data_IF_540439142523
#
_entry.id   IF_540439142523
#
_cell.length_a   1.000
_cell.length_b   1.000
_cell.length_c   1.000
_cell.angle_alpha   90.00
_cell.angle_beta   90.00
_cell.angle_gamma   90.00
#
_symmetry.space_group_name_H-M   'P 1'
#
loop_
_entity.id
_entity.type
_entity.pdbx_description
1 polymer ?
#
# COMPACT_ATOMS: atom_id res chain seq x y z
N UNK A 1 -21.72 -16.28 12.48
CA UNK A 1 -21.09 -15.78 13.47
C UNK A 1 -19.69 -14.61 13.15
N UNK A 2 -20.20 -13.47 13.69
CA UNK A 2 -19.13 -12.35 13.10
C UNK A 2 -18.23 -11.93 15.05
N UNK A 3 -17.35 -12.57 14.72
CA UNK A 3 -15.99 -11.66 15.90
C UNK A 3 -14.82 -10.27 15.53
N UNK A 4 -14.61 -9.49 16.19
CA UNK A 4 -13.76 -8.47 15.93
C UNK A 4 -13.09 -8.38 17.10
N UNK A 5 -11.77 -8.86 16.77
CA UNK A 5 -10.85 -9.32 18.16
C UNK A 5 -10.95 -9.67 19.51
N UNK A 6 -11.87 -10.64 19.51
CA UNK A 6 -12.59 -11.74 20.76
C UNK A 6 -14.04 -11.05 21.11
N UNK A 7 -14.48 -9.74 20.50
CA UNK A 7 -15.64 -9.15 20.72
C UNK A 7 -16.70 -9.54 20.02
N UNK A 8 -17.74 -10.39 20.24
CA UNK A 8 -18.81 -10.57 19.42
C UNK A 8 -19.46 -9.66 19.25
N UNK A 9 -19.83 -9.60 17.44
CA UNK A 9 -20.89 -8.70 17.06
C UNK A 9 -22.52 -9.53 16.73
N UNK A 10 -23.30 -9.28 17.58
CA UNK A 10 -24.47 -10.31 17.83
C UNK A 10 -25.48 -9.81 16.74
N UNK A 11 -25.45 -9.42 15.64
CA UNK A 11 -26.06 -9.49 14.73
C UNK A 11 -27.22 -10.94 14.14
N UNK A 12 -28.57 -10.29 14.42
CA UNK A 12 -29.38 -11.18 13.70
C UNK A 12 -30.12 -11.66 12.15
N UNK A 13 -29.64 -12.41 11.55
CA UNK A 13 -29.67 -12.65 9.98
C UNK A 13 -28.75 -11.88 9.55
N UNK A 14 -27.65 -12.26 10.10
CA UNK A 14 -26.32 -11.67 9.56
C UNK A 14 -26.30 -12.31 8.41
N UNK A 15 -25.62 -11.66 7.35
CA UNK A 15 -25.04 -11.40 5.94
C UNK A 15 -23.97 -10.94 5.52
N UNK A 16 -22.90 -11.61 5.16
CA UNK A 16 -21.51 -11.13 5.09
C UNK A 16 -21.49 -11.31 3.09
N UNK A 17 -21.51 -10.22 2.70
CA UNK A 17 -20.96 -10.26 1.36
C UNK A 17 -19.76 -9.68 1.20
N UNK A 18 -18.79 -10.61 0.38
CA UNK A 18 -17.35 -9.94 -0.05
C UNK A 18 -17.55 -9.20 -1.34
N UNK A 19 -16.73 -8.14 -1.67
CA UNK A 19 -16.25 -7.07 -2.63
C UNK A 19 -15.21 -6.98 -2.82
N UNK A 20 -14.73 -6.94 -4.55
CA UNK A 20 -13.46 -6.37 -4.77
C UNK A 20 -13.40 -6.08 -6.02
N UNK A 21 -13.26 -4.90 -6.08
CA UNK A 21 -12.88 -3.99 -7.16
C UNK A 21 -11.98 -4.82 -8.30
N UNK A 22 -12.39 -5.61 -9.34
CA UNK A 22 -11.39 -5.76 -10.37
C UNK A 22 -10.88 -4.87 -11.83
N UNK A 23 -9.12 -4.46 -11.98
CA UNK A 23 -9.39 -3.50 -12.97
C UNK A 23 -9.74 -4.26 -13.98
N UNK A 24 -10.46 -3.63 -15.07
CA UNK A 24 -11.22 -3.59 -16.21
C UNK A 24 -10.99 -2.43 -16.87
N UNK A 25 -9.51 -2.62 -17.81
CA UNK A 25 -9.58 -1.68 -19.12
C UNK A 25 -10.79 -0.90 -19.04
N UNK A 26 -10.76 0.49 -18.91
CA UNK A 26 -11.55 2.00 -19.10
C UNK A 26 -11.22 1.71 -20.74
N UNK A 27 -12.43 1.19 -21.45
CA UNK A 27 -12.72 0.86 -22.78
C UNK A 27 -13.14 1.99 -23.50
N UNK A 28 -11.97 2.68 -23.72
CA UNK A 28 -11.91 4.07 -25.02
C UNK A 28 -10.83 4.07 -25.50
N UNK A 29 -11.24 3.48 -26.73
CA UNK A 29 -9.76 2.79 -27.69
C UNK A 29 -8.78 3.68 -27.81
N UNK A 30 -7.85 3.46 -27.80
CA UNK A 30 -6.83 3.30 -29.06
C UNK A 30 -5.42 2.48 -28.63
N UNK A 31 -4.96 0.90 -29.07
CA UNK A 31 -3.41 0.76 -29.68
C UNK A 31 -3.50 -0.22 -28.68
N UNK A 32 -2.81 -1.27 -29.19
CA UNK A 32 -2.22 -2.51 -28.58
C UNK A 32 -1.26 -2.48 -28.00
N UNK A 33 -0.82 -3.41 -26.71
CA UNK A 33 0.23 -3.90 -26.36
C UNK A 33 0.90 -2.95 -24.97
N UNK A 34 0.66 -3.30 -23.72
CA UNK A 34 1.57 -3.72 -22.89
C UNK A 34 0.77 -4.59 -21.81
N UNK A 35 1.00 -5.65 -21.23
CA UNK A 35 0.73 -6.42 -19.96
C UNK A 35 0.17 -5.18 -18.84
N UNK A 36 -1.14 -5.32 -19.00
CA UNK A 36 -2.23 -3.89 -17.93
C UNK A 36 -1.20 -4.26 -16.24
N UNK A 37 -0.50 -3.13 -15.95
CA UNK A 37 0.28 -3.48 -14.74
C UNK A 37 -0.92 -3.60 -13.94
N UNK A 38 -1.58 -4.54 -13.07
CA UNK A 38 -1.77 -4.91 -11.89
C UNK A 38 -1.61 -4.40 -10.85
N UNK A 39 -1.07 -2.79 -10.69
CA UNK A 39 0.18 -2.30 -9.38
C UNK A 39 -1.41 -1.61 -8.77
N UNK A 40 -2.25 -1.88 -8.23
CA UNK A 40 -2.71 -1.32 -7.47
C UNK A 40 -3.75 -2.35 -6.04
N UNK A 41 -3.34 -1.45 -4.97
CA UNK A 41 -3.82 -2.60 -4.21
C UNK A 41 -5.25 -2.86 -4.08
N UNK A 42 -5.82 -4.21 -4.66
CA UNK A 42 -7.34 -4.34 -4.84
C UNK A 42 -7.61 -5.28 -3.59
N UNK A 43 -8.12 -3.97 -2.69
CA UNK A 43 -8.21 -4.09 -1.42
C UNK A 43 -9.41 -4.75 -1.31
N UNK A 44 -10.32 -6.01 -0.27
CA UNK A 44 -11.21 -6.56 -0.60
C UNK A 44 -12.15 -5.94 0.35
N UNK A 45 -13.39 -5.83 0.49
CA UNK A 45 -14.54 -5.10 1.52
C UNK A 45 -15.26 -6.39 1.57
N UNK A 46 -15.57 -6.77 3.30
CA UNK A 46 -16.78 -7.10 3.53
C UNK A 46 -18.17 -6.17 4.04
N UNK A 47 -18.74 -6.36 3.31
CA UNK A 47 -20.06 -5.36 3.49
C UNK A 47 -21.01 -6.82 4.06
N UNK A 48 -21.09 -5.87 5.34
CA UNK A 48 -22.06 -6.48 6.73
C UNK A 48 -23.39 -6.13 7.15
N UNK A 49 -24.29 -6.67 7.06
CA UNK A 49 -25.83 -7.01 6.95
C UNK A 49 -26.50 -7.47 7.96
N UNK A 50 -27.54 -7.17 9.16
CA UNK A 50 -28.42 -7.90 10.02
C UNK A 50 -29.27 -6.84 10.75
N UNK A 51 -29.67 -7.20 11.54
CA UNK A 51 -30.70 -6.70 12.89
C UNK A 51 -30.36 -6.55 14.15
N UNK A 52 -30.43 -5.49 14.75
CA UNK A 52 -30.77 -5.52 15.87
C UNK A 52 -31.79 -5.13 16.82
N UNK A 53 -32.38 -6.08 17.64
CA UNK A 53 -33.52 -5.78 18.33
C UNK A 53 -33.69 -4.41 19.47
N UNK A 54 -34.40 -3.71 19.67
CA UNK A 54 -34.71 -2.28 19.88
C UNK A 54 -34.05 -2.95 21.81
N UNK A 55 -34.33 -4.03 22.36
CA UNK A 55 -34.41 -4.19 23.92
C UNK A 55 -32.71 -4.61 24.07
N UNK A 56 -31.88 -4.12 22.74
CA UNK A 56 -30.54 -4.72 22.70
C UNK A 56 -29.94 -3.49 22.49
N UNK A 57 -29.85 -2.53 22.70
CA UNK A 57 -29.90 -1.11 23.09
C UNK A 57 -28.04 -1.20 23.09
N UNK A 58 -27.60 -1.98 24.32
CA UNK A 58 -26.32 -2.04 24.44
C UNK A 58 -25.18 -2.23 23.72
N UNK A 59 -25.76 -3.33 22.93
CA UNK A 59 -25.18 -4.12 21.43
C UNK A 59 -24.94 -3.05 20.64
N UNK A 60 -25.81 -1.75 19.97
CA UNK A 60 -26.08 -1.44 19.39
C UNK A 60 -24.99 -0.35 19.52
N UNK A 61 -24.86 0.26 20.96
CA UNK A 61 -23.74 0.95 21.18
C UNK A 61 -22.30 0.27 21.39
N UNK A 62 -22.34 -0.40 21.63
CA UNK A 62 -20.70 -1.40 21.28
C UNK A 62 -20.50 -1.82 19.94
N UNK A 63 -21.55 -1.24 19.15
CA UNK A 63 -20.94 -1.72 17.54
C UNK A 63 -20.48 -0.54 16.77
N UNK A 64 -21.01 1.24 17.29
CA UNK A 64 -20.65 2.12 17.06
C UNK A 64 -19.17 2.45 17.85
N UNK A 65 -18.91 2.27 19.08
CA UNK A 65 -17.74 2.44 19.83
C UNK A 65 -16.76 1.43 18.82
N UNK A 66 -16.55 -0.20 18.61
CA UNK A 66 -16.09 -0.72 17.54
C UNK A 66 -15.70 0.33 16.36
N UNK A 67 -17.22 0.49 15.56
CA UNK A 67 -17.14 1.60 14.94
C UNK A 67 -16.14 3.02 14.76
N UNK A 68 -16.15 3.53 15.60
CA UNK A 68 -15.69 4.95 16.07
C UNK A 68 -13.96 4.76 16.64
N UNK A 69 -13.96 3.59 16.85
CA UNK A 69 -12.33 3.60 17.26
C UNK A 69 -11.14 3.69 17.01
N UNK A 70 -10.21 4.71 17.77
CA UNK A 70 -9.25 5.45 17.03
C UNK A 70 -7.89 5.27 17.93
N UNK A 71 -6.92 4.62 17.44
CA UNK A 71 -5.57 4.58 18.18
C UNK A 71 -4.50 5.33 17.52
N UNK A 72 -3.80 6.12 18.08
CA UNK A 72 -2.79 7.23 17.52
C UNK A 72 -3.59 8.24 16.22
N UNK A 73 -4.46 8.36 16.08
CA UNK A 73 -5.57 9.06 15.23
C UNK A 73 -5.68 8.34 13.71
N UNK A 74 -5.25 6.41 13.89
CA UNK A 74 -5.57 5.35 13.06
C UNK A 74 -7.16 5.37 13.50
N UNK A 75 -7.49 4.27 12.43
CA UNK A 75 -8.82 3.49 12.85
C UNK A 75 -8.02 2.59 13.07
N UNK A 76 -8.86 1.71 14.50
CA UNK A 76 -8.77 0.84 15.11
C UNK A 76 -8.62 -0.86 14.03
N UNK A 77 -7.68 -1.37 13.80
CA UNK A 77 -7.50 -2.80 13.19
C UNK A 77 -8.11 -4.09 13.65
N UNK A 78 -8.84 -4.80 13.64
CA UNK A 78 -9.43 -5.55 14.35
C UNK A 78 -9.15 -7.30 14.01
N UNK A 79 -8.56 -7.90 14.25
CA UNK A 79 -8.85 -9.67 13.93
C UNK A 79 -9.99 -9.75 13.87
N UNK A 80 -10.59 -10.56 12.50
CA UNK A 80 -11.86 -11.25 11.85
C UNK A 80 -12.19 -12.77 12.02
N UNK A 81 -12.99 -13.18 12.48
CA UNK A 81 -13.60 -14.41 12.44
C UNK A 81 -14.82 -14.64 11.85
N UNK A 82 -14.54 -14.81 10.83
CA UNK A 82 -16.07 -14.80 9.64
C UNK A 82 -16.28 -16.46 9.07
N UNK A 83 -17.04 -16.93 8.52
CA UNK A 83 -16.31 -18.15 7.48
C UNK A 83 -16.31 -17.48 6.21
N UNK A 84 -16.93 -16.19 5.89
CA UNK A 84 -16.42 -15.60 4.26
C UNK A 84 -15.40 -15.15 4.63
N UNK A 85 -14.79 -14.55 5.61
CA UNK A 85 -13.54 -13.53 5.85
C UNK A 85 -12.28 -15.06 5.98
N UNK A 86 -12.72 -16.19 6.29
CA UNK A 86 -11.68 -17.12 6.25
C UNK A 86 -11.65 -17.81 5.27
N UNK A 87 -12.98 -18.00 4.54
CA UNK A 87 -12.35 -18.41 2.71
C UNK A 87 -11.79 -17.52 1.83
N UNK A 88 -11.78 -16.31 2.46
CA UNK A 88 -11.00 -15.05 1.06
C UNK A 88 -9.63 -14.44 2.17
N UNK A 89 -9.36 -15.61 3.26
CA UNK A 89 -7.50 -15.67 3.63
C UNK A 89 -7.74 -14.05 4.34
N UNK A 90 -8.85 -13.29 4.56
CA UNK A 90 -8.69 -11.79 5.15
C UNK A 90 -8.93 -12.52 6.99
N UNK A 91 -7.60 -11.94 7.57
CA UNK A 91 -7.51 -11.72 8.96
C UNK A 91 -7.73 -10.60 9.72
N UNK A 92 -7.39 -9.26 9.38
CA UNK A 92 -6.92 -8.45 9.26
C UNK A 92 -8.53 -7.32 8.95
N UNK A 93 -9.39 -6.30 9.38
CA UNK A 93 -9.84 -5.22 9.00
C UNK A 93 -9.91 -4.12 9.84
N UNK A 94 -10.65 -3.06 9.04
CA UNK A 94 -11.01 -2.10 9.71
C UNK A 94 -12.34 -1.68 9.24
N UNK A 95 -13.09 -0.75 9.87
CA UNK A 95 -14.29 -0.20 9.58
C UNK A 95 -14.26 0.94 9.00
N UNK A 96 -14.87 1.18 7.83
CA UNK A 96 -14.75 1.90 6.34
C UNK A 96 -16.08 2.74 5.70
N UNK A 97 -16.39 3.70 5.68
CA UNK A 97 -17.20 4.07 5.04
C UNK A 97 -18.35 4.56 6.20
N UNK A 98 -19.25 3.83 5.90
CA UNK A 98 -20.65 4.22 6.76
C UNK A 98 -21.07 3.04 7.80
N UNK A 99 -21.74 3.40 8.72
CA UNK A 99 -22.00 2.74 9.30
C UNK A 99 -22.95 3.00 9.93
N UNK A 100 -24.52 2.24 9.43
CA UNK A 100 -25.83 2.41 9.06
C UNK A 100 -26.61 1.67 10.63
N UNK A 101 -27.81 2.49 11.08
CA UNK A 101 -28.59 1.61 11.88
C UNK A 101 -30.16 2.34 12.06
N UNK A 102 -31.29 1.91 10.83
CA UNK A 102 -32.03 2.08 10.42
C UNK A 102 -33.05 1.30 11.29
N UNK A 103 -33.93 2.45 11.87
CA UNK A 103 -35.49 1.43 12.93
C UNK A 103 -36.49 1.38 11.89
N UNK A 104 -36.65 0.27 12.07
CA UNK A 104 -37.87 -0.56 11.60
C UNK A 104 -38.84 -0.57 13.16
N UNK A 105 -39.98 0.20 12.85
CA UNK A 105 -41.01 0.02 13.97
C UNK A 105 -41.89 -1.51 13.70
N UNK A 106 -41.88 -1.77 12.97
CA UNK A 106 -42.87 -3.14 12.51
C UNK A 106 -42.46 -3.81 13.62
N UNK A 107 -40.66 -4.58 13.44
CA UNK A 107 -39.97 -5.92 14.25
C UNK A 107 -39.81 -5.36 15.46
N UNK A 108 -39.71 -4.07 15.85
CA UNK A 108 -38.78 -3.28 16.70
C UNK A 108 -37.04 -3.41 17.25
N UNK A 109 -36.83 -3.19 16.03
CA UNK A 109 -35.31 -3.48 15.52
C UNK A 109 -34.62 -2.61 14.82
N UNK A 110 -33.55 -2.30 15.12
CA UNK A 110 -32.46 -1.88 14.09
C UNK A 110 -31.89 -2.50 13.11
N UNK A 111 -32.29 -2.23 11.74
CA UNK A 111 -31.45 -2.77 10.16
C UNK A 111 -30.07 -1.89 10.51
N UNK A 112 -29.32 -3.11 10.53
CA UNK A 112 -27.74 -2.42 10.59
C UNK A 112 -26.89 -2.75 9.17
N UNK A 113 -25.92 -1.60 8.86
CA UNK A 113 -25.52 -1.94 7.75
C UNK A 113 -23.82 -1.30 7.78
N UNK A 114 -22.73 -1.72 7.18
CA UNK A 114 -21.68 -1.33 7.64
C UNK A 114 -20.31 -1.94 6.73
N UNK A 115 -19.37 -1.75 6.40
CA UNK A 115 -18.54 -1.75 5.47
C UNK A 115 -16.93 -1.83 6.95
N UNK A 116 -16.44 -3.58 6.20
CA UNK A 116 -14.94 -3.66 6.85
C UNK A 116 -14.16 -3.77 5.38
N UNK A 117 -13.13 -2.90 5.58
CA UNK A 117 -11.84 -3.00 4.62
C UNK A 117 -10.57 -4.13 5.19
N UNK A 118 -10.29 -4.71 4.26
CA UNK A 118 -8.95 -5.69 4.77
C UNK A 118 -8.38 -4.56 4.93
N UNK A 119 -7.53 -4.74 6.45
CA UNK A 119 -5.84 -4.55 6.43
C UNK A 119 -4.73 -5.20 6.13
N UNK A 120 -3.66 -5.52 5.07
CA UNK A 120 -2.51 -5.85 4.99
C UNK A 120 -1.91 -5.68 5.88
N UNK A 121 -0.89 -6.46 6.20
CA UNK A 121 0.35 -5.70 6.95
C UNK A 121 1.12 -4.87 6.29
N UNK A 122 2.12 -5.00 6.64
CA UNK A 122 3.78 -4.35 6.05
C UNK A 122 4.32 -5.19 5.69
N UNK A 123 4.75 -6.35 6.10
CA UNK A 123 5.33 -7.98 6.37
C UNK A 123 4.65 -8.06 4.99
N UNK A 124 3.61 -8.53 4.65
CA UNK A 124 2.61 -8.93 3.87
C UNK A 124 2.72 -8.21 2.33
N UNK A 125 2.97 -6.69 2.88
CA UNK A 125 3.40 -5.72 1.58
C UNK A 125 4.67 -6.16 0.68
N UNK A 126 5.19 -6.03 1.45
CA UNK A 126 6.87 -6.02 1.52
C UNK A 126 7.17 -7.76 0.99
N UNK A 127 6.74 -8.75 1.25
CA UNK A 127 7.01 -10.03 0.62
C UNK A 127 6.42 -10.29 -0.84
N UNK A 128 5.07 -9.22 -0.87
CA UNK A 128 4.64 -8.99 -2.32
C UNK A 128 5.10 -8.65 -3.84
N UNK A 129 5.77 -7.30 -3.15
CA UNK A 129 6.85 -6.87 -3.27
C UNK A 129 8.66 -7.57 -3.55
N UNK A 130 8.33 -8.30 -5.11
CA UNK A 130 9.19 -8.75 -5.94
C UNK A 130 10.88 -7.35 -5.50
N UNK A 131 11.67 -8.01 -5.24
CA UNK A 131 13.00 -7.32 -5.11
C UNK A 131 12.86 -6.35 -6.42
N UNK A 132 13.24 -5.14 -6.50
CA UNK A 132 13.55 -5.04 -8.16
C UNK A 132 14.76 -5.37 -9.02
N UNK A 133 15.03 -6.69 -9.82
CA UNK A 133 15.66 -6.73 -10.43
C UNK A 133 16.84 -5.61 -11.27
N UNK A 134 18.28 -5.83 -10.26
CA UNK A 134 18.95 -4.29 -11.32
C UNK A 134 19.26 -4.91 -12.37
N UNK A 135 18.74 -3.40 -13.55
CA UNK A 135 18.86 -3.33 -14.72
C UNK A 135 20.47 -3.73 -14.71
N UNK A 136 20.74 -4.37 -15.88
CA UNK A 136 22.18 -4.64 -16.08
C UNK A 136 22.81 -3.15 -16.69
N UNK A 137 23.91 -2.48 -16.33
CA UNK A 137 24.34 -1.71 -17.00
C UNK A 137 24.94 -2.15 -18.79
N UNK A 138 24.45 -1.99 -19.45
CA UNK A 138 25.27 -2.03 -20.59
C UNK A 138 26.67 -1.59 -20.72
N UNK A 139 27.52 -2.39 -20.34
CA UNK A 139 28.93 -1.42 -20.77
C UNK A 139 29.10 -1.52 -22.76
N UNK A 140 29.15 -0.48 -23.05
CA UNK A 140 29.18 0.10 -24.05
C UNK A 140 30.60 -0.06 -24.62
N UNK A 141 31.06 -1.35 -24.90
CA UNK A 141 32.35 -1.27 -25.48
C UNK A 141 32.66 -0.46 -26.68
N UNK A 142 33.34 0.51 -26.29
CA UNK A 142 34.02 1.73 -26.68
C UNK A 142 35.13 0.70 -27.95
N UNK A 143 34.92 0.91 -29.28
CA UNK A 143 36.01 0.68 -30.36
C UNK A 143 36.47 1.85 -30.43
N UNK A 144 37.65 1.94 -30.29
CA UNK A 144 39.51 2.76 -30.55
C UNK A 144 39.12 3.11 -32.17
N UNK A 145 39.14 4.40 -32.69
CA UNK A 145 39.86 4.61 -33.56
C UNK A 145 41.23 5.55 -33.10
N UNK A 146 42.26 5.23 -34.46
CA UNK A 146 43.13 5.99 -33.81
C UNK A 146 43.14 7.19 -34.36
N UNK A 147 43.24 7.96 -33.95
CA UNK A 147 43.63 9.88 -34.73
C UNK A 147 44.97 10.24 -34.51
N UNK A 148 45.81 10.42 -35.13
CA UNK A 148 47.47 11.16 -35.55
C UNK A 148 47.46 12.55 -34.69
N UNK A 149 48.11 12.92 -34.39
CA UNK A 149 47.83 14.47 -33.36
C UNK A 149 48.18 15.97 -34.30
N UNK A 150 48.00 16.77 -33.85
CA UNK A 150 48.29 17.93 -34.07
C UNK A 150 49.21 18.90 -32.85
N UNK A 151 50.60 18.84 -33.45
CA UNK A 151 51.08 20.13 -33.22
C UNK A 151 51.04 20.98 -32.21
N UNK A 152 52.17 20.84 -31.35
CA UNK A 152 52.46 22.31 -30.23
C UNK A 152 52.84 23.64 -30.79
N UNK A 153 52.49 24.56 -30.44
CA UNK A 153 52.39 26.15 -30.36
C UNK A 153 51.71 26.76 -29.11
N UNK A 154 52.05 26.74 -28.00
CA UNK A 154 52.53 28.28 -27.88
C UNK A 154 51.59 29.54 -27.71
N UNK A 155 51.78 29.59 -26.21
CA UNK A 155 51.24 31.07 -25.39
C UNK A 155 49.97 31.21 -24.76
N UNK A 156 49.81 30.78 -23.36
CA UNK A 156 49.13 31.91 -22.80
C UNK A 156 49.26 31.64 -21.06
N UNK A 157 49.25 33.11 -20.26
CA UNK A 157 50.07 32.74 -19.34
C UNK A 157 49.49 32.05 -18.28
N UNK A 158 50.40 32.56 -16.60
CA UNK A 158 49.98 31.31 -15.47
C UNK A 158 48.69 32.24 -14.67
N UNK A 159 47.76 31.15 -14.00
CA UNK A 159 46.61 31.34 -12.85
C UNK A 159 45.66 30.89 -13.77
N UNK A 160 45.06 29.61 -14.08
CA UNK A 160 43.48 29.07 -14.01
C UNK A 160 43.68 27.90 -13.70
N UNK A 161 43.29 27.74 -12.15
CA UNK A 161 43.21 26.47 -11.53
C UNK A 161 42.36 25.57 -12.27
N UNK A 162 43.13 24.42 -12.22
CA UNK A 162 42.11 23.03 -12.58
C UNK A 162 41.62 22.74 -11.38
N UNK A 163 40.09 22.70 -11.19
CA UNK A 163 39.99 21.98 -10.04
C UNK A 163 39.41 20.44 -10.31
N UNK A 164 40.71 19.93 -9.41
CA UNK A 164 40.99 18.09 -9.27
C UNK A 164 39.85 17.18 -8.75
N UNK A 165 38.74 17.42 -8.73
CA UNK A 165 37.80 16.44 -8.05
C UNK A 165 37.58 15.17 -8.61
N UNK A 166 38.35 14.62 -7.78
CA UNK A 166 38.63 13.08 -7.43
C UNK A 166 40.05 11.79 -6.73
N UNK A 167 39.58 10.56 -7.18
CA UNK A 167 41.04 10.04 -5.93
C UNK A 167 42.66 11.16 -5.86
N UNK A 168 42.75 11.85 -7.21
CA UNK A 168 43.76 12.77 -7.19
C UNK A 168 44.04 13.77 -6.18
N UNK A 169 42.70 14.40 -5.78
CA UNK A 169 43.07 15.20 -4.52
C UNK A 169 43.37 14.05 -3.04
N UNK A 170 42.72 12.96 -2.51
CA UNK A 170 43.21 12.28 -1.90
C UNK A 170 44.74 11.68 -1.82
N UNK A 171 45.11 11.44 -2.71
CA UNK A 171 46.67 10.81 -2.92
C UNK A 171 47.38 12.33 -2.42
N UNK A 172 47.20 13.38 -2.79
CA UNK A 172 47.86 14.31 -2.28
C UNK A 172 48.00 14.93 -0.99
N UNK A 173 46.53 14.49 -0.31
CA UNK A 173 46.62 14.80 0.83
C UNK A 173 47.14 13.51 2.17
N UNK A 174 47.33 12.77 1.30
CA UNK A 174 48.09 11.59 1.61
C UNK A 174 49.77 12.27 1.80
N UNK A 175 49.92 12.51 0.66
CA UNK A 175 51.48 12.90 0.51
C UNK A 175 51.89 14.03 1.38
N UNK A 176 51.12 14.88 1.22
CA UNK A 176 51.32 16.18 2.16
C UNK A 176 51.28 16.03 3.68
N UNK A 177 50.70 14.53 4.36
CA UNK A 177 51.11 14.56 5.49
C UNK A 177 51.89 13.80 6.60
N UNK A 178 52.78 13.96 5.70
CA UNK A 178 54.46 12.96 6.10
C UNK A 178 55.70 13.32 5.61
N UNK A 179 56.51 14.21 6.78
CA UNK A 179 57.55 14.39 7.07
C UNK A 179 58.46 13.63 6.59
#
# INVERSE_FOLDING_TARGET
>A
MLNLSGQRVPLKGLKVTARQQLAGQDMSGSSAATDQAETGDKTKVLAVTGTIPFKAAPMLNQLFTLAGAKEAAARVVYRITNPTADALKIRQVKFQGTLTAREDMTLRQWVVAFELVEHLSVAERTEKREPPTPAAQQKATGVTTPASPPTASDDVPPDTDVEMTGFMGVLHQVENALP
#
